data_IF_442399986774
#
_entry.id   IF_442399986774
#
_cell.length_a   1.000
_cell.length_b   1.000
_cell.length_c   1.000
_cell.angle_alpha   90.00
_cell.angle_beta   90.00
_cell.angle_gamma   90.00
#
_symmetry.space_group_name_H-M   'P 1'
#
loop_
_entity.id
_entity.type
_entity.pdbx_description
1 polymer ?
#
# COMPACT_ATOMS: atom_id res chain seq x y z
N UNK A 1 38.88 -13.38 17.99
CA UNK A 1 38.13 -12.05 17.33
C UNK A 1 36.82 -12.64 17.08
N UNK A 2 36.09 -13.63 16.80
CA UNK A 2 34.62 -13.81 16.32
C UNK A 2 33.75 -13.63 17.70
N UNK A 3 34.22 -14.15 18.85
CA UNK A 3 33.96 -14.04 20.13
C UNK A 3 34.29 -12.56 20.65
N UNK A 4 34.66 -12.11 20.14
CA UNK A 4 34.62 -10.56 20.48
C UNK A 4 33.92 -9.38 19.46
N UNK A 5 33.55 -9.50 18.52
CA UNK A 5 32.68 -9.07 17.61
C UNK A 5 31.00 -9.30 18.23
N UNK A 6 31.14 -10.89 18.42
CA UNK A 6 29.73 -10.99 19.20
C UNK A 6 29.38 -10.48 20.50
N UNK A 7 30.31 -10.18 21.13
CA UNK A 7 30.15 -10.12 22.15
C UNK A 7 30.08 -8.25 22.47
N UNK A 8 30.86 -7.57 21.22
CA UNK A 8 30.32 -6.30 21.32
C UNK A 8 29.00 -5.94 20.46
N UNK A 9 28.37 -6.60 19.95
CA UNK A 9 27.45 -6.55 19.10
C UNK A 9 26.00 -6.95 19.73
N UNK A 10 26.55 -7.79 20.85
CA UNK A 10 25.41 -8.51 21.97
C UNK A 10 25.40 -6.91 23.24
N UNK A 11 26.75 -6.37 23.47
CA UNK A 11 26.73 -5.03 24.54
C UNK A 11 25.63 -4.09 23.75
N UNK A 12 26.00 -3.75 22.06
CA UNK A 12 25.31 -2.81 21.60
C UNK A 12 23.35 -3.25 21.76
N UNK A 13 23.17 -4.41 21.06
CA UNK A 13 21.90 -4.97 21.32
C UNK A 13 21.34 -4.37 22.87
N UNK A 14 22.16 -4.61 23.88
CA UNK A 14 21.57 -4.19 25.04
C UNK A 14 21.62 -2.54 25.11
N UNK A 15 22.27 -1.79 24.65
CA UNK A 15 22.67 -0.21 24.97
C UNK A 15 21.63 0.03 23.99
N UNK A 16 20.89 -0.39 22.78
CA UNK A 16 19.84 -0.12 21.63
C UNK A 16 18.20 -0.56 22.68
N UNK A 17 18.18 -1.55 23.49
CA UNK A 17 17.05 -1.99 24.33
C UNK A 17 16.94 -1.00 25.61
N UNK A 18 17.97 -0.37 26.06
CA UNK A 18 18.01 0.52 27.21
C UNK A 18 17.38 2.04 26.59
N UNK A 19 17.58 2.27 25.03
CA UNK A 19 16.99 3.47 24.80
C UNK A 19 15.83 3.66 24.19
N UNK A 20 15.76 2.07 23.87
CA UNK A 20 14.15 2.04 23.72
C UNK A 20 12.86 1.81 24.35
N UNK A 21 13.67 1.24 25.74
CA UNK A 21 12.98 1.27 26.44
C UNK A 21 12.80 2.25 27.45
N UNK A 22 13.72 3.38 27.49
CA UNK A 22 13.13 4.87 27.63
C UNK A 22 12.91 5.69 26.55
N UNK A 23 12.93 5.58 25.61
CA UNK A 23 11.67 6.15 24.62
C UNK A 23 10.22 5.58 24.61
N UNK A 24 10.16 4.16 25.03
CA UNK A 24 8.68 4.09 25.27
C UNK A 24 7.93 4.86 26.75
N UNK A 25 8.93 4.57 27.59
CA UNK A 25 8.57 5.45 29.26
C UNK A 25 8.80 6.67 29.24
N UNK A 26 9.58 7.43 27.94
CA UNK A 26 8.59 8.93 27.75
C UNK A 26 7.54 9.09 27.18
N UNK A 27 7.42 8.19 26.22
CA UNK A 27 5.78 8.66 25.36
C UNK A 27 4.75 8.09 26.27
N UNK A 28 4.81 7.03 27.03
CA UNK A 28 3.53 6.36 28.30
C UNK A 28 3.75 7.20 29.31
N UNK A 29 4.45 8.35 29.97
CA UNK A 29 4.29 9.24 30.81
C UNK A 29 3.79 10.72 30.24
N UNK A 30 4.15 10.91 28.90
CA UNK A 30 3.53 11.89 28.12
C UNK A 30 2.27 11.34 27.89
N UNK A 31 1.42 10.42 27.51
CA UNK A 31 0.27 10.05 27.13
C UNK A 31 -0.52 10.13 28.88
N UNK A 32 -0.19 9.82 29.95
CA UNK A 32 -0.78 9.82 30.98
C UNK A 32 -0.75 11.05 31.66
N UNK A 33 -0.09 12.27 31.63
CA UNK A 33 -0.16 13.71 31.66
C UNK A 33 -0.89 14.57 30.26
N UNK A 34 -1.19 13.92 29.44
CA UNK A 34 -2.09 14.68 27.86
C UNK A 34 -3.40 14.84 28.75
N UNK A 35 -3.95 16.00 28.71
CA UNK A 35 -5.31 16.74 29.34
C UNK A 35 -6.60 15.84 28.02
N UNK A 36 -6.99 14.94 28.21
CA UNK A 36 -8.05 14.40 27.44
C UNK A 36 -9.74 15.19 27.54
N UNK A 37 -9.79 16.29 27.65
CA UNK A 37 -10.94 17.21 27.77
C UNK A 37 -10.52 17.99 26.34
N UNK A 38 -10.70 17.12 25.18
CA UNK A 38 -10.60 18.08 23.66
C UNK A 38 -11.80 19.10 23.44
N UNK A 39 -11.62 20.37 23.16
CA UNK A 39 -12.36 21.35 22.91
C UNK A 39 -12.35 21.13 21.20
N UNK A 40 -13.02 21.24 20.63
CA UNK A 40 -12.77 21.57 18.47
C UNK A 40 -11.77 22.40 18.08
N UNK A 41 -11.15 23.39 18.91
CA UNK A 41 -10.04 24.35 18.69
C UNK A 41 -8.59 23.50 18.68
N UNK A 42 -8.72 22.59 19.59
CA UNK A 42 -7.55 21.55 19.51
C UNK A 42 -7.26 20.11 18.43
N UNK A 43 -7.47 20.29 17.39
CA UNK A 43 -7.06 19.16 16.76
C UNK A 43 -5.77 18.56 16.45
N UNK A 44 -5.00 19.96 16.61
CA UNK A 44 -3.81 19.54 16.56
C UNK A 44 -3.14 18.98 17.60
N UNK A 45 -3.44 19.14 18.67
CA UNK A 45 -3.45 18.04 19.69
C UNK A 45 -3.70 17.19 19.94
N UNK A 46 -4.46 16.73 19.48
CA UNK A 46 -5.25 15.43 18.70
C UNK A 46 -4.39 14.51 18.05
N UNK A 47 -3.76 15.09 17.05
CA UNK A 47 -3.00 14.74 15.68
C UNK A 47 -1.88 14.00 16.67
N UNK A 48 -1.01 15.07 17.29
CA UNK A 48 -0.11 14.46 18.25
C UNK A 48 0.14 13.59 19.31
N UNK A 49 -0.90 13.32 19.56
CA UNK A 49 -1.28 12.28 21.18
C UNK A 49 -1.91 11.00 20.09
N UNK A 50 -2.55 11.21 19.09
CA UNK A 50 -2.29 9.96 17.80
C UNK A 50 -1.13 9.41 17.79
N UNK A 51 -0.52 10.35 17.30
CA UNK A 51 1.17 9.68 16.74
C UNK A 51 1.98 9.48 17.97
N UNK A 52 1.73 9.59 19.40
CA UNK A 52 1.96 9.26 20.30
C UNK A 52 2.17 7.89 20.20
N UNK A 53 0.77 7.63 20.11
CA UNK A 53 0.04 5.89 20.68
C UNK A 53 0.44 4.95 19.60
N UNK A 54 0.47 5.66 18.13
CA UNK A 54 0.81 5.21 17.58
C UNK A 54 2.04 4.37 17.46
N UNK A 55 3.35 5.43 17.64
CA UNK A 55 4.56 5.17 18.25
C UNK A 55 4.67 4.47 19.21
N UNK A 56 4.23 4.51 20.67
CA UNK A 56 4.09 3.07 21.61
C UNK A 56 3.92 1.89 21.25
N UNK A 57 2.66 1.89 20.47
CA UNK A 57 2.39 0.43 19.34
C UNK A 57 3.52 0.16 18.67
N UNK A 58 4.41 0.77 17.71
CA UNK A 58 5.02 0.46 16.75
C UNK A 58 6.09 -0.08 17.84
N UNK A 59 6.92 0.77 18.62
CA UNK A 59 7.95 0.17 19.83
C UNK A 59 7.43 -0.94 20.38
N UNK A 60 6.34 -1.31 20.45
CA UNK A 60 5.74 -2.46 21.35
C UNK A 60 6.12 -4.03 20.32
N UNK A 61 5.22 -3.72 19.45
CA UNK A 61 5.81 -4.65 17.96
C UNK A 61 7.27 -5.28 18.03
N UNK A 62 7.97 -4.22 18.00
CA UNK A 62 9.66 -4.43 17.19
C UNK A 62 10.14 -5.09 18.48
N UNK A 63 9.68 -4.61 20.17
CA UNK A 63 10.70 -4.93 21.03
C UNK A 63 11.79 -5.72 21.40
N UNK A 64 11.44 -6.69 21.20
CA UNK A 64 11.71 -8.06 20.66
C UNK A 64 12.96 -8.52 19.72
N UNK A 65 13.06 -7.97 18.61
CA UNK A 65 13.42 -8.06 17.11
C UNK A 65 13.48 -6.22 17.09
N UNK A 66 14.43 -5.78 17.61
CA UNK A 66 14.71 -4.01 17.43
C UNK A 66 14.89 -3.56 15.90
N UNK A 67 16.29 -4.39 15.68
CA UNK A 67 16.50 -3.99 13.98
C UNK A 67 16.96 -5.64 13.73
N UNK A 68 17.34 -5.75 12.37
CA UNK A 68 18.01 -6.98 11.68
C UNK A 68 18.74 -6.79 10.78
N UNK A 69 19.68 -5.42 10.61
CA UNK A 69 20.70 -5.45 10.05
C UNK A 69 21.40 -4.35 10.45
N UNK A 70 22.69 -4.28 10.32
CA UNK A 70 23.56 -2.98 10.29
C UNK A 70 24.24 -2.63 9.35
N UNK A 71 24.60 -1.43 8.64
CA UNK A 71 25.24 -0.93 7.81
C UNK A 71 26.07 0.27 8.61
N UNK A 72 27.57 0.09 8.21
CA UNK A 72 28.59 1.27 8.25
C UNK A 72 28.80 2.18 6.84
N UNK A 73 28.26 3.10 7.00
CA UNK A 73 28.38 3.79 5.57
C UNK A 73 28.83 5.39 5.89
N UNK A 74 30.05 5.76 5.21
CA UNK A 74 30.72 6.85 5.05
C UNK A 74 30.46 7.69 4.32
N UNK A 75 29.66 8.38 4.05
CA UNK A 75 29.39 10.20 3.16
C UNK A 75 30.02 10.62 2.78
N UNK A 76 30.94 10.98 1.97
CA UNK A 76 31.99 11.43 1.23
C UNK A 76 31.95 13.50 2.44
N UNK A 77 33.17 13.32 3.07
CA UNK A 77 33.20 14.71 3.82
C UNK A 77 32.68 14.37 5.14
N UNK A 78 31.86 13.17 5.69
CA UNK A 78 31.50 13.00 6.72
C UNK A 78 32.10 12.20 7.62
N UNK A 79 31.89 11.86 9.03
CA UNK A 79 32.10 10.67 9.87
C UNK A 79 31.37 9.03 9.28
N UNK A 80 31.73 8.35 9.57
CA UNK A 80 31.33 6.72 9.03
C UNK A 80 30.26 7.21 10.59
N UNK A 81 29.34 6.38 9.62
CA UNK A 81 28.09 5.98 10.80
C UNK A 81 27.87 4.69 10.87
N UNK A 82 27.29 4.08 11.53
CA UNK A 82 26.45 2.40 12.20
C UNK A 82 25.29 3.09 12.26
N UNK A 83 24.56 2.46 11.25
CA UNK A 83 23.15 2.62 10.69
C UNK A 83 22.59 0.74 11.32
N UNK A 84 21.84 1.18 11.91
CA UNK A 84 20.90 -0.28 12.73
C UNK A 84 19.95 -0.02 12.20
N UNK A 85 19.36 -1.02 11.14
CA UNK A 85 18.48 -0.94 10.03
C UNK A 85 16.84 -2.19 10.83
N UNK A 86 15.79 -1.32 10.83
CA UNK A 86 14.55 -2.33 11.64
C UNK A 86 13.32 -2.24 10.82
N UNK A 87 12.34 -2.19 11.31
CA UNK A 87 10.97 -2.43 10.38
C UNK A 87 10.32 -0.98 10.64
N UNK A 88 10.54 -0.47 11.89
CA UNK A 88 10.29 0.95 12.02
C UNK A 88 11.24 1.88 12.16
N UNK A 89 11.20 3.44 12.13
CA UNK A 89 12.36 4.40 12.68
C UNK A 89 12.09 4.70 14.07
N UNK A 90 13.17 4.38 15.10
CA UNK A 90 13.19 5.21 16.08
C UNK A 90 14.42 5.94 16.04
N UNK A 91 13.43 6.97 16.85
CA UNK A 91 14.62 8.45 17.01
C UNK A 91 14.69 8.82 18.45
N UNK A 92 15.83 8.91 19.13
CA UNK A 92 16.40 9.53 20.37
C UNK A 92 15.65 10.71 20.40
N UNK A 93 15.13 10.91 21.93
CA UNK A 93 13.85 12.70 21.62
C UNK A 93 14.72 13.27 22.52
N UNK A 94 15.97 13.33 22.90
CA UNK A 94 17.17 13.94 23.33
C UNK A 94 18.31 14.58 22.49
N UNK A 95 18.50 13.30 21.19
CA UNK A 95 19.23 14.19 19.91
C UNK A 95 19.08 14.20 18.91
N UNK A 96 17.73 13.28 18.43
CA UNK A 96 17.01 13.66 17.52
C UNK A 96 18.07 12.63 16.37
N UNK A 97 18.79 11.71 16.85
CA UNK A 97 19.44 10.88 16.17
C UNK A 97 18.77 9.12 15.98
N UNK A 98 18.89 9.15 14.73
CA UNK A 98 18.18 7.25 14.46
C UNK A 98 18.94 6.69 15.73
N UNK A 99 17.97 5.87 16.38
CA UNK A 99 18.19 4.83 17.23
C UNK A 99 18.73 3.65 16.08
N UNK A 100 16.81 3.65 15.31
CA UNK A 100 16.90 2.49 14.63
C UNK A 100 16.35 3.48 13.20
N UNK A 101 16.82 2.89 12.10
CA UNK A 101 16.35 3.31 10.92
C UNK A 101 15.24 2.03 10.13
N UNK A 102 14.59 3.03 9.32
CA UNK A 102 13.23 2.13 8.93
C UNK A 102 13.95 1.56 7.47
N UNK A 103 13.55 0.53 7.17
CA UNK A 103 14.10 -0.20 5.76
C UNK A 103 13.08 0.34 4.47
N UNK A 104 12.16 0.90 4.80
CA UNK A 104 11.48 2.04 3.53
C UNK A 104 13.03 3.14 3.55
N UNK A 105 13.35 3.66 4.54
CA UNK A 105 14.00 4.69 4.28
C UNK A 105 14.96 4.60 3.10
N UNK A 106 15.35 5.83 2.43
CA UNK A 106 15.95 6.02 1.25
C UNK A 106 17.77 5.30 1.22
N UNK A 107 18.08 5.80 2.45
CA UNK A 107 19.80 5.20 3.07
C UNK A 107 19.66 3.79 2.94
N UNK A 108 18.32 3.22 3.03
CA UNK A 108 18.67 1.99 3.46
C UNK A 108 18.43 0.73 2.33
N UNK A 109 18.25 1.71 1.19
CA UNK A 109 17.90 1.03 -0.25
C UNK A 109 19.57 0.33 -0.55
N UNK A 110 20.55 0.84 -0.13
CA UNK A 110 22.13 0.82 0.19
C UNK A 110 22.24 -0.80 0.59
N UNK A 111 21.49 -0.67 1.82
CA UNK A 111 21.76 -1.93 2.59
C UNK A 111 21.27 -3.60 1.54
N UNK A 112 20.03 -3.09 0.77
CA UNK A 112 19.49 -4.42 -0.39
C UNK A 112 20.38 -3.89 -1.86
N UNK A 113 20.34 -3.05 -2.16
CA UNK A 113 21.18 -3.02 -3.72
C UNK A 113 22.89 -2.97 -3.60
N UNK A 114 23.04 -2.14 -2.37
CA UNK A 114 24.82 -1.54 -2.44
C UNK A 114 25.43 -3.12 -2.15
N UNK A 115 26.70 -2.65 -2.68
CA UNK A 115 27.77 -3.57 -2.80
C UNK A 115 29.02 -3.08 -2.00
N UNK A 116 29.76 -3.49 -0.98
CA UNK A 116 30.35 -3.38 0.02
C UNK A 116 31.63 -2.05 -1.31
N UNK A 117 32.22 -0.73 -1.19
CA UNK A 117 32.54 -0.15 -1.26
C UNK A 117 31.61 1.42 -1.81
N UNK A 118 32.04 1.62 -3.44
CA UNK A 118 31.40 3.01 -3.41
C UNK A 118 29.88 2.61 -3.66
N UNK A 119 29.29 4.21 -3.18
CA UNK A 119 27.88 3.52 -3.13
C UNK A 119 27.04 4.99 -3.15
N UNK A 120 26.28 5.31 -4.06
CA UNK A 120 25.12 6.21 -4.25
C UNK A 120 23.64 6.08 -3.48
N UNK A 121 22.71 7.30 -2.87
CA UNK A 121 21.56 6.92 -2.32
C UNK A 121 20.80 8.21 -3.14
N UNK A 122 19.37 8.50 -3.30
CA UNK A 122 18.81 9.80 -3.66
C UNK A 122 17.87 9.94 -2.43
N UNK A 123 17.58 11.52 -1.55
CA UNK A 123 17.26 11.77 -1.06
C UNK A 123 16.49 12.95 -1.13
N UNK A 124 15.39 13.26 -1.07
CA UNK A 124 14.54 14.54 -1.57
C UNK A 124 15.15 15.40 -2.66
N UNK A 125 15.68 14.51 -3.99
CA UNK A 125 16.12 14.66 -4.73
C UNK A 125 17.65 15.33 -4.93
N UNK A 126 18.26 15.07 -3.99
CA UNK A 126 19.61 15.14 -3.62
C UNK A 126 20.69 13.38 -3.69
N UNK A 127 21.34 13.60 -4.49
CA UNK A 127 22.06 12.26 -4.52
C UNK A 127 23.24 12.58 -3.70
N UNK A 128 22.98 11.84 -2.87
CA UNK A 128 24.52 11.38 -1.45
C UNK A 128 25.23 10.72 -2.00
N UNK A 129 26.68 10.40 -2.02
CA UNK A 129 27.75 9.50 -2.40
C UNK A 129 28.52 9.35 -0.94
N UNK A 130 28.79 7.61 -0.88
CA UNK A 130 29.78 7.56 0.10
C UNK A 130 30.15 6.01 -0.08
N UNK A 131 30.68 5.62 0.59
CA UNK A 131 31.35 3.85 0.53
C UNK A 131 30.70 3.54 1.84
N UNK A 132 29.86 2.04 1.72
CA UNK A 132 29.49 1.24 2.60
C UNK A 132 30.91 0.31 2.72
N UNK A 133 31.29 0.46 4.48
CA UNK A 133 32.39 -0.28 4.81
C UNK A 133 31.99 -1.51 5.30
N UNK A 134 30.71 -1.95 5.88
CA UNK A 134 29.92 -2.85 6.41
C UNK A 134 28.38 -3.17 5.95
N UNK A 135 27.92 -4.50 5.84
CA UNK A 135 26.87 -4.78 5.83
C UNK A 135 27.01 -6.23 6.90
N UNK A 136 26.14 -6.00 8.23
CA UNK A 136 26.03 -7.33 9.10
C UNK A 136 24.41 -7.33 9.01
N UNK A 137 24.28 -8.65 9.37
CA UNK A 137 23.16 -9.34 9.32
C UNK A 137 22.89 -10.09 10.91
N UNK A 138 21.64 -9.65 11.23
CA UNK A 138 21.60 -10.60 12.84
C UNK A 138 20.61 -11.26 12.69
N UNK A 139 20.11 -12.03 13.61
CA UNK A 139 19.20 -13.19 14.23
C UNK A 139 19.28 -12.92 15.60
N UNK A 140 18.26 -12.31 15.87
CA UNK A 140 17.55 -11.61 17.44
C UNK A 140 16.67 -12.27 17.78
N UNK A 141 16.57 -12.73 18.94
CA UNK A 141 15.55 -13.37 19.81
C UNK A 141 14.90 -12.89 20.73
N UNK A 142 13.81 -12.38 21.11
CA UNK A 142 13.83 -11.93 22.56
C UNK A 142 15.04 -11.09 23.44
N UNK A 143 15.15 -10.10 22.21
CA UNK A 143 15.96 -8.62 22.90
C UNK A 143 17.34 -10.14 23.10
N UNK A 144 17.54 -11.00 22.45
CA UNK A 144 19.10 -11.13 22.53
C UNK A 144 19.54 -11.87 21.39
N UNK A 145 20.81 -11.80 21.52
CA UNK A 145 21.63 -12.00 19.96
C UNK A 145 22.10 -13.78 19.61
N UNK A 146 21.37 -14.02 18.86
CA UNK A 146 21.62 -15.40 18.16
C UNK A 146 22.64 -15.54 17.69
N UNK A 147 22.77 -15.01 16.34
CA UNK A 147 23.91 -14.71 15.05
C UNK A 147 23.78 -13.56 14.58
N UNK A 148 25.16 -13.47 14.14
CA UNK A 148 25.32 -12.42 12.41
C UNK A 148 26.01 -13.11 11.89
N UNK A 149 26.04 -12.73 10.66
CA UNK A 149 26.89 -12.98 9.47
C UNK A 149 27.19 -11.51 8.61
N UNK A 150 28.17 -11.35 8.48
CA UNK A 150 28.54 -10.01 7.32
C UNK A 150 28.93 -10.68 6.11
N UNK A 151 27.56 -9.53 4.99
CA UNK A 151 27.12 -10.34 4.16
C UNK A 151 28.20 -9.33 2.99
N UNK A 152 29.09 -10.34 2.68
CA UNK A 152 30.39 -10.21 1.80
C UNK A 152 29.43 -10.28 0.30
N UNK A 153 29.91 -10.12 -0.90
CA UNK A 153 29.67 -10.13 -2.47
C UNK A 153 29.44 -11.95 -3.12
N UNK A 154 29.82 -12.71 -1.92
CA UNK A 154 29.44 -14.14 -2.19
C UNK A 154 28.35 -14.58 -1.70
N UNK A 155 27.41 -14.32 -1.02
CA UNK A 155 26.20 -15.15 -0.45
C UNK A 155 25.24 -14.75 1.13
N UNK A 156 24.28 -14.64 0.08
CA UNK A 156 22.99 -14.65 1.21
C UNK A 156 22.62 -15.69 1.56
N UNK A 157 22.77 -16.93 1.35
CA UNK A 157 22.21 -18.25 0.92
C UNK A 157 22.01 -18.60 2.40
N UNK A 158 23.32 -18.78 3.35
CA UNK A 158 23.04 -19.29 4.62
C UNK A 158 21.69 -18.75 5.18
N UNK A 159 21.44 -17.29 5.27
CA UNK A 159 20.27 -16.63 5.93
C UNK A 159 19.19 -17.20 5.19
N UNK A 160 19.18 -16.95 3.89
CA UNK A 160 17.97 -17.41 3.54
C UNK A 160 17.45 -18.76 3.28
N UNK A 161 18.92 -19.94 3.98
CA UNK A 161 18.20 -21.19 4.02
C UNK A 161 17.29 -21.21 5.75
N UNK A 162 17.75 -20.93 6.41
CA UNK A 162 17.54 -20.28 7.80
C UNK A 162 15.83 -19.71 8.14
N UNK A 163 15.90 -18.84 7.16
CA UNK A 163 14.30 -18.02 6.64
C UNK A 163 13.22 -18.85 6.02
N UNK A 164 13.81 -20.43 5.18
CA UNK A 164 13.02 -21.20 4.24
C UNK A 164 13.08 -22.60 5.36
N UNK A 165 13.16 -22.53 6.46
CA UNK A 165 13.30 -23.57 7.41
C UNK A 165 12.28 -23.06 8.49
N UNK A 166 11.56 -21.77 8.83
CA UNK A 166 10.90 -20.99 9.71
C UNK A 166 9.52 -21.07 9.19
N UNK A 167 8.63 -21.39 10.00
CA UNK A 167 7.27 -21.66 9.79
C UNK A 167 7.04 -20.53 9.03
N UNK A 168 5.69 -20.15 8.25
CA UNK A 168 5.16 -19.63 6.77
C UNK A 168 4.95 -18.28 7.87
N UNK A 169 4.08 -18.26 8.77
CA UNK A 169 3.65 -17.52 9.54
C UNK A 169 5.02 -16.11 9.75
N UNK A 170 5.92 -17.19 10.83
CA UNK A 170 6.87 -16.06 10.44
C UNK A 170 7.65 -15.98 9.92
N UNK A 171 8.12 -16.89 8.91
CA UNK A 171 8.82 -16.19 7.39
C UNK A 171 7.85 -14.61 7.29
N UNK A 172 6.87 -14.42 6.88
CA UNK A 172 6.38 -13.38 6.88
C UNK A 172 6.58 -12.05 7.00
N UNK A 173 6.59 -12.56 8.60
CA UNK A 173 7.10 -11.33 9.75
C UNK A 173 8.94 -10.77 9.42
N UNK A 174 9.63 -11.63 8.92
CA UNK A 174 11.04 -11.35 8.77
C UNK A 174 11.62 -11.48 7.34
N UNK A 175 10.42 -11.13 6.55
CA UNK A 175 10.84 -10.96 5.20
C UNK A 175 11.77 -9.87 4.75
N UNK A 176 11.44 -9.08 5.25
CA UNK A 176 12.10 -7.68 5.28
C UNK A 176 13.63 -7.62 4.95
N UNK A 177 14.12 -8.74 6.41
CA UNK A 177 15.63 -8.90 6.35
C UNK A 177 16.08 -10.02 5.19
N UNK A 178 15.53 -10.46 4.22
CA UNK A 178 15.69 -11.21 3.29
C UNK A 178 15.32 -10.99 1.92
N UNK A 179 14.80 -9.34 1.45
CA UNK A 179 14.45 -9.22 0.61
C UNK A 179 15.57 -9.08 -0.54
N UNK A 180 15.67 -9.61 -1.88
CA UNK A 180 16.41 -9.93 -2.23
C UNK A 180 16.58 -8.39 -3.42
N UNK A 181 17.76 -8.29 -4.34
CA UNK A 181 18.26 -7.10 -5.09
C UNK A 181 17.40 -6.83 -6.15
N UNK A 182 16.36 -7.48 -7.19
CA UNK A 182 15.33 -8.13 -7.84
C UNK A 182 14.01 -7.29 -7.20
N UNK A 183 13.67 -7.88 -6.10
CA UNK A 183 12.75 -7.86 -4.77
C UNK A 183 12.49 -6.44 -4.83
N UNK A 184 13.58 -5.87 -4.16
CA UNK A 184 13.66 -4.57 -3.32
C UNK A 184 13.70 -3.61 -4.76
N UNK A 185 13.86 -3.66 -6.26
CA UNK A 185 13.74 -2.77 -7.13
C UNK A 185 12.63 -3.02 -7.39
N UNK A 186 11.43 -3.55 -7.64
CA UNK A 186 9.95 -3.63 -7.60
C UNK A 186 9.32 -3.42 -6.47
N UNK A 187 10.00 -3.12 -5.25
CA UNK A 187 9.15 -2.43 -3.57
C UNK A 187 9.35 -0.99 -4.33
N UNK A 188 10.38 -0.09 -4.58
CA UNK A 188 11.40 0.95 -5.01
C UNK A 188 10.77 1.66 -6.11
N UNK A 189 10.14 0.59 -7.02
CA UNK A 189 10.12 1.28 -8.33
C UNK A 189 9.57 2.54 -8.64
N UNK A 190 9.34 3.31 -9.13
CA UNK A 190 8.50 4.84 -9.95
C UNK A 190 7.22 4.38 -9.50
N UNK A 191 6.20 5.38 -8.72
CA UNK A 191 4.97 5.27 -8.42
C UNK A 191 3.93 5.50 -9.32
N UNK A 192 4.43 6.39 -10.51
CA UNK A 192 4.04 7.06 -11.98
C UNK A 192 4.25 5.87 -12.67
N UNK A 193 4.36 4.80 -12.54
CA UNK A 193 4.35 3.98 -13.63
C UNK A 193 3.76 2.49 -13.83
N UNK A 194 3.12 2.29 -14.53
CA UNK A 194 2.12 0.63 -14.00
C UNK A 194 3.41 -0.37 -13.98
N UNK A 195 2.95 -1.29 -12.92
CA UNK A 195 3.99 -2.38 -13.07
C UNK A 195 3.49 -3.51 -12.52
N UNK A 196 3.98 -4.73 -13.51
CA UNK A 196 3.14 -6.23 -13.46
C UNK A 196 4.51 -6.66 -13.04
N UNK A 197 4.27 -7.43 -12.58
CA UNK A 197 5.17 -8.12 -11.07
C UNK A 197 4.87 -9.81 -11.72
N UNK A 198 5.66 -10.41 -12.45
CA UNK A 198 5.32 -12.01 -13.05
C UNK A 198 6.44 -12.81 -12.68
N UNK A 199 6.32 -13.58 -12.38
CA UNK A 199 6.87 -15.23 -11.67
C UNK A 199 6.42 -16.46 -11.01
N UNK A 200 6.94 -17.04 -11.16
CA UNK A 200 6.28 -18.83 -10.58
C UNK A 200 5.42 -18.89 -9.18
N UNK A 201 4.73 -19.67 -9.36
CA UNK A 201 3.81 -19.83 -7.92
C UNK A 201 5.41 -20.07 -6.67
N UNK A 202 4.94 -19.51 -5.80
CA UNK A 202 5.74 -19.36 -4.41
C UNK A 202 6.90 -18.32 -4.75
N UNK A 203 6.85 -17.83 -5.71
CA UNK A 203 8.31 -16.34 -5.75
C UNK A 203 8.42 -15.34 -5.02
N UNK A 204 7.00 -14.95 -4.16
CA UNK A 204 6.52 -13.63 -2.93
C UNK A 204 6.42 -12.87 -3.71
N UNK A 205 5.43 -12.93 -4.97
CA UNK A 205 4.87 -12.08 -5.54
C UNK A 205 3.53 -11.07 -4.62
N UNK A 206 2.99 -11.72 -4.44
CA UNK A 206 2.02 -11.17 -3.15
C UNK A 206 2.57 -10.27 -1.78
N UNK A 207 3.63 -11.19 -1.37
CA UNK A 207 4.77 -10.49 -0.40
C UNK A 207 5.44 -8.80 -1.28
N UNK A 208 6.01 -9.27 -2.34
CA UNK A 208 6.43 -7.61 -2.89
C UNK A 208 5.37 -6.94 -3.34
N UNK A 209 4.35 -6.89 -3.32
CA UNK A 209 3.07 -6.06 -3.80
C UNK A 209 2.83 -5.42 -2.05
N UNK A 210 2.83 -6.47 -1.32
CA UNK A 210 2.30 -5.78 0.28
C UNK A 210 3.33 -4.56 0.60
N UNK A 211 4.54 -5.28 0.19
CA UNK A 211 5.72 -4.53 0.80
C UNK A 211 6.08 -3.18 -0.07
N UNK A 212 5.81 -2.89 -1.41
CA UNK A 212 5.57 -1.91 -2.16
C UNK A 212 4.54 -1.17 -1.75
N UNK A 213 3.12 -1.77 -1.32
CA UNK A 213 2.28 -0.67 -0.60
C UNK A 213 3.16 0.04 0.81
N UNK A 214 3.56 -0.92 1.39
CA UNK A 214 4.38 -0.53 2.89
C UNK A 214 5.40 0.93 2.30
N UNK A 215 6.10 0.45 1.73
CA UNK A 215 6.75 1.45 0.74
C UNK A 215 6.63 2.95 0.23
N UNK A 216 5.49 2.40 -0.78
CA UNK A 216 4.86 3.95 -1.04
C UNK A 216 3.97 4.54 -0.35
N UNK A 217 3.43 4.15 0.62
CA UNK A 217 2.51 4.89 1.58
C UNK A 217 3.61 5.53 2.77
N UNK A 218 4.87 5.12 3.12
CA UNK A 218 6.06 5.57 4.14
C UNK A 218 6.43 6.97 3.39
N UNK A 219 7.17 6.69 1.92
CA UNK A 219 7.57 7.45 0.91
C UNK A 219 6.76 8.79 0.33
N UNK A 220 5.76 8.76 0.33
CA UNK A 220 4.87 9.45 -0.32
C UNK A 220 3.93 10.22 1.12
N UNK A 221 3.86 9.83 1.75
CA UNK A 221 2.79 10.65 3.23
C UNK A 221 2.41 12.02 3.33
N UNK A 222 3.15 12.03 2.36
CA UNK A 222 2.94 13.91 2.27
C UNK A 222 2.18 14.26 1.51
N UNK A 223 1.95 13.11 0.74
CA UNK A 223 1.28 13.35 -1.19
C UNK A 223 -0.09 12.43 -1.20
N UNK A 224 0.15 11.16 -0.28
CA UNK A 224 -0.86 10.20 -0.77
C UNK A 224 -1.42 9.53 1.04
N UNK A 225 -2.92 9.61 0.81
CA UNK A 225 -3.35 9.06 2.42
C UNK A 225 -3.35 7.29 2.06
N UNK A 226 -3.02 6.83 3.19
CA UNK A 226 -3.26 5.17 2.90
C UNK A 226 -4.63 4.51 2.00
N UNK A 227 -5.94 5.56 2.54
CA UNK A 227 -7.42 5.34 2.40
C UNK A 227 -6.88 5.39 0.57
N UNK A 228 -5.90 6.27 0.16
CA UNK A 228 -6.62 6.55 -1.21
C UNK A 228 -5.47 5.05 -1.93
N UNK A 229 -4.93 4.35 -1.23
CA UNK A 229 -4.85 3.31 -1.84
C UNK A 229 -5.28 2.18 -1.81
N UNK A 230 -5.61 1.25 -3.32
CA UNK A 230 -6.99 0.05 -2.80
C UNK A 230 -5.83 -1.24 -3.61
N UNK A 231 -6.26 -2.25 -2.93
CA UNK A 231 -5.51 -3.18 -3.07
C UNK A 231 -7.14 -4.03 -3.47
N UNK A 232 -7.29 -4.56 -4.97
CA UNK A 232 -8.00 -5.53 -5.33
C UNK A 232 -7.54 -6.88 -5.67
N UNK A 233 -8.04 -8.04 -4.96
CA UNK A 233 -8.13 -8.99 -4.65
C UNK A 233 -9.11 -10.08 -5.46
N UNK A 234 -8.45 -11.30 -6.08
CA UNK A 234 -9.92 -12.75 -6.70
C UNK A 234 -10.64 -12.83 -5.78
N UNK A 235 -10.49 -12.93 -4.28
CA UNK A 235 -11.60 -13.37 -3.50
C UNK A 235 -11.47 -13.26 -1.80
N UNK A 236 -12.24 -12.84 -0.84
CA UNK A 236 -12.76 -12.39 0.35
C UNK A 236 -11.73 -13.36 0.69
N UNK A 237 -11.53 -14.71 1.20
CA UNK A 237 -10.30 -15.22 1.26
C UNK A 237 -8.72 -14.69 1.83
N UNK A 238 -8.49 -14.50 0.29
CA UNK A 238 -7.26 -13.69 0.06
C UNK A 238 -7.10 -12.29 0.54
N UNK A 239 -8.51 -11.65 0.57
CA UNK A 239 -8.23 -10.16 1.29
C UNK A 239 -8.10 -10.29 3.10
N UNK A 240 -8.63 -11.82 3.40
CA UNK A 240 -8.57 -11.60 4.77
C UNK A 240 -6.96 -12.07 5.13
N UNK A 241 -6.58 -13.15 4.37
CA UNK A 241 -4.94 -13.27 4.71
C UNK A 241 -4.22 -12.01 4.88
N UNK A 242 -4.53 -11.29 3.37
CA UNK A 242 -3.70 -9.44 3.16
C UNK A 242 -3.85 -8.74 4.86
N UNK A 243 -5.25 -8.61 4.92
CA UNK A 243 -5.32 -8.02 5.84
C UNK A 243 -4.51 -8.19 7.54
N UNK A 244 -4.47 -9.50 7.51
CA UNK A 244 -3.72 -9.74 8.96
C UNK A 244 -1.96 -9.65 8.58
N UNK A 245 -1.48 -9.15 7.65
CA UNK A 245 -0.15 -8.79 7.05
C UNK A 245 0.39 -7.54 7.16
N UNK A 246 -1.00 -6.61 6.72
CA UNK A 246 -1.02 -5.35 6.29
C UNK A 246 -0.32 -4.62 7.78
N UNK A 247 -1.06 -4.39 9.10
CA UNK A 247 -0.30 -3.68 10.13
C UNK A 247 0.53 -4.41 9.98
N UNK A 248 1.43 -5.65 10.47
CA UNK A 248 2.91 -6.11 10.92
C UNK A 248 3.88 -5.17 9.70
N UNK A 249 3.06 -4.75 8.95
CA UNK A 249 4.19 -3.75 8.02
C UNK A 249 4.01 -2.16 8.34
N UNK A 250 3.29 -1.93 8.98
CA UNK A 250 2.89 -0.50 10.01
C UNK A 250 1.96 -0.46 8.52
N UNK A 251 1.33 -0.81 8.05
CA UNK A 251 0.01 -0.31 6.77
C UNK A 251 -1.33 -0.46 7.50
N UNK A 252 -2.12 0.49 7.84
CA UNK A 252 -3.27 0.67 8.27
C UNK A 252 -4.12 1.59 7.08
N UNK A 253 -5.53 1.18 7.48
CA UNK A 253 -6.11 1.68 6.52
C UNK A 253 -6.38 1.96 4.84
N UNK A 254 -5.49 0.90 4.22
CA UNK A 254 -5.53 0.20 3.05
C UNK A 254 -6.95 0.20 2.54
N UNK A 255 -7.64 0.76 1.46
CA UNK A 255 -9.18 -0.14 0.86
C UNK A 255 -8.76 -1.26 0.55
N UNK A 256 -9.29 -2.07 0.73
CA UNK A 256 -9.09 -3.59 0.25
C UNK A 256 -10.78 -4.41 -0.20
N UNK A 257 -10.99 -4.88 -1.62
CA UNK A 257 -12.22 -5.35 -2.06
C UNK A 257 -11.77 -6.66 -3.22
N UNK A 258 -12.95 -7.15 -3.35
CA UNK A 258 -12.68 -8.00 -4.80
C UNK A 258 -13.32 -7.25 -5.59
N UNK A 259 -12.67 -7.24 -6.80
CA UNK A 259 -13.47 -6.69 -7.91
C UNK A 259 -14.69 -6.58 -7.64
N UNK A 260 -16.11 -7.50 -7.69
CA UNK A 260 -17.12 -7.52 -7.55
C UNK A 260 -17.41 -6.61 -6.74
N UNK A 261 -17.14 -6.49 -5.11
CA UNK A 261 -17.39 -5.54 -4.47
C UNK A 261 -16.91 -3.70 -4.91
N UNK A 262 -16.04 -3.86 -5.90
CA UNK A 262 -15.26 -2.46 -6.32
C UNK A 262 -16.27 -1.87 -7.38
N UNK A 263 -17.19 -3.14 -8.23
CA UNK A 263 -17.70 -2.73 -9.33
C UNK A 263 -19.18 -2.68 -8.37
N UNK A 264 -19.69 -3.07 -7.68
CA UNK A 264 -20.86 -2.97 -7.17
C UNK A 264 -20.92 -1.58 -6.36
N UNK A 265 -19.80 -0.78 -5.55
CA UNK A 265 -19.93 0.44 -5.11
C UNK A 265 -19.36 1.46 -6.46
N UNK A 266 -19.48 1.06 -7.28
CA UNK A 266 -19.30 2.07 -8.87
C UNK A 266 -20.68 2.45 -8.87
N UNK A 267 -20.82 1.25 -9.37
CA UNK A 267 -22.26 1.26 -9.92
C UNK A 267 -23.85 1.57 -8.84
N UNK A 268 -23.71 2.14 -7.36
CA UNK A 268 -24.29 2.32 -6.79
C UNK A 268 -25.38 1.47 -5.62
N UNK A 269 -24.97 0.19 -5.73
CA UNK A 269 -25.53 -0.76 -4.79
C UNK A 269 -27.15 -0.72 -5.29
N UNK A 270 -27.94 -0.51 -6.54
CA UNK A 270 -29.19 -0.47 -7.03
C UNK A 270 -29.35 -1.57 -7.31
N UNK A 271 -28.60 -2.08 -8.08
CA UNK A 271 -28.47 -3.71 -8.71
C UNK A 271 -28.53 -4.92 -8.35
N UNK A 272 -29.27 -6.11 -8.25
CA UNK A 272 -29.12 -7.27 -7.43
C UNK A 272 -28.17 -7.91 -8.57
N UNK A 273 -27.03 -8.42 -7.26
CA UNK A 273 -25.77 -9.11 -8.08
C UNK A 273 -26.32 -10.84 -8.56
N UNK A 274 -26.47 -11.57 -9.15
CA UNK A 274 -26.88 -12.33 -8.92
C UNK A 274 -25.54 -13.67 -8.48
N UNK A 275 -25.25 -14.84 -7.96
CA UNK A 275 -24.16 -15.55 -7.65
C UNK A 275 -23.75 -16.10 -8.92
N UNK A 276 -22.41 -15.86 -9.24
CA UNK A 276 -21.62 -15.99 -10.52
C UNK A 276 -20.95 -18.03 -10.13
N UNK A 277 -21.00 -18.10 -9.13
CA UNK A 277 -20.90 -19.60 -8.49
C UNK A 277 -21.28 -20.78 -9.05
N UNK A 278 -22.90 -20.33 -9.89
CA UNK A 278 -23.85 -21.32 -9.75
C UNK A 278 -23.31 -21.63 -11.16
N UNK A 279 -23.29 -20.90 -11.95
CA UNK A 279 -22.72 -21.02 -13.52
C UNK A 279 -21.51 -21.68 -13.47
N UNK A 280 -20.40 -20.90 -13.08
CA UNK A 280 -19.60 -22.15 -12.91
C UNK A 280 -19.09 -23.23 -12.35
N UNK A 281 -20.18 -23.85 -11.59
CA UNK A 281 -20.01 -24.94 -10.74
C UNK A 281 -20.68 -25.45 -11.75
N UNK A 282 -21.79 -25.46 -12.30
CA UNK A 282 -22.70 -25.84 -13.79
C UNK A 282 -21.73 -26.12 -14.53
N UNK A 283 -20.70 -24.92 -15.39
CA UNK A 283 -19.56 -25.36 -16.04
C UNK A 283 -18.12 -26.53 -15.73
N UNK A 284 -17.90 -26.40 -14.26
CA UNK A 284 -16.87 -26.70 -13.93
C UNK A 284 -17.13 -28.51 -13.79
N UNK A 285 -18.22 -28.62 -13.10
CA UNK A 285 -18.21 -30.41 -13.26
C UNK A 285 -19.02 -31.35 -14.29
N UNK A 286 -19.33 -30.31 -15.33
CA UNK A 286 -19.25 -31.24 -16.41
C UNK A 286 -20.63 -32.21 -16.30
N UNK A 287 -21.50 -31.86 -15.47
CA UNK A 287 -23.13 -32.50 -15.46
C UNK A 287 -23.64 -32.23 -16.46
N UNK A 288 -23.36 -33.20 -17.63
CA UNK A 288 -23.59 -32.87 -19.15
C UNK A 288 -24.74 -34.32 -19.71
N UNK A 289 -25.59 -33.84 -18.79
CA UNK A 289 -27.01 -34.62 -19.63
C UNK A 289 -27.15 -33.80 -21.32
N UNK A 290 -27.52 -34.49 -21.83
CA UNK A 290 -26.91 -33.96 -23.32
C UNK A 290 -28.20 -33.12 -23.48
N UNK A 291 -28.95 -32.91 -22.79
CA UNK A 291 -30.34 -31.88 -22.73
C UNK A 291 -29.49 -30.77 -22.08
N UNK A 292 -28.63 -30.40 -21.91
CA UNK A 292 -28.07 -29.24 -21.39
C UNK A 292 -26.44 -28.84 -21.68
N UNK A 293 -26.39 -29.73 -22.73
CA UNK A 293 -24.95 -29.07 -23.71
C UNK A 293 -25.25 -28.08 -24.26
N UNK A 294 -26.13 -28.42 -25.04
CA UNK A 294 -26.51 -26.91 -26.18
C UNK A 294 -26.91 -25.68 -25.05
N UNK A 295 -27.86 -25.58 -23.67
CA UNK A 295 -27.64 -24.30 -23.16
C UNK A 295 -26.19 -24.45 -22.43
N UNK A 296 -25.47 -24.74 -21.69
CA UNK A 296 -24.17 -24.03 -21.81
C UNK A 296 -22.71 -24.35 -22.99
N UNK A 297 -23.02 -24.65 -24.07
CA UNK A 297 -22.87 -23.99 -24.82
C UNK A 297 -23.05 -22.66 -25.29
N UNK A 298 -24.24 -21.92 -25.29
CA UNK A 298 -25.32 -20.80 -25.39
C UNK A 298 -24.56 -19.98 -23.95
N UNK A 299 -24.31 -20.45 -23.01
CA UNK A 299 -23.58 -19.59 -21.73
C UNK A 299 -22.11 -19.48 -21.98
N UNK A 300 -21.81 -19.92 -22.61
CA UNK A 300 -19.49 -20.37 -22.95
C UNK A 300 -19.77 -18.82 -24.35
N UNK A 301 -20.73 -19.46 -24.53
CA UNK A 301 -20.99 -18.17 -26.28
C UNK A 301 -21.55 -16.84 -25.72
N UNK A 302 -22.06 -16.99 -24.83
CA UNK A 302 -22.45 -15.77 -24.59
C UNK A 302 -21.67 -14.92 -23.32
N UNK A 303 -20.82 -15.80 -22.09
CA UNK A 303 -19.51 -14.96 -21.84
C UNK A 303 -18.87 -14.44 -22.82
N UNK A 304 -18.05 -15.41 -22.82
CA UNK A 304 -17.11 -14.77 -24.37
C UNK A 304 -17.59 -13.98 -25.09
N UNK A 305 -18.52 -13.35 -24.97
CA UNK A 305 -19.34 -12.37 -26.35
C UNK A 305 -18.99 -10.70 -25.57
N UNK A 306 -19.60 -11.25 -24.35
CA UNK A 306 -20.09 -10.56 -23.13
C UNK A 306 -18.71 -9.40 -22.66
N UNK A 307 -16.97 -10.42 -22.67
CA UNK A 307 -16.05 -10.07 -22.76
C UNK A 307 -15.36 -9.79 -23.27
N UNK A 308 -15.70 -9.61 -24.94
CA UNK A 308 -15.16 -9.23 -25.52
C UNK A 308 -14.98 -7.57 -26.08
N UNK A 309 -14.07 -7.48 -26.89
CA UNK A 309 -13.66 -6.17 -27.05
C UNK A 309 -15.05 -5.42 -28.32
N UNK A 310 -15.61 -6.15 -28.92
CA UNK A 310 -16.71 -5.56 -29.05
C UNK A 310 -18.14 -5.44 -29.08
N UNK A 311 -18.53 -6.27 -27.65
CA UNK A 311 -19.09 -6.00 -26.48
C UNK A 311 -19.01 -4.23 -26.07
N UNK A 312 -17.43 -4.24 -25.65
CA UNK A 312 -17.38 -2.72 -24.60
C UNK A 312 -17.90 -1.72 -26.22
N UNK A 313 -17.30 -2.15 -27.59
CA UNK A 313 -17.78 -1.38 -28.39
C UNK A 313 -19.22 -1.02 -28.67
N UNK A 314 -19.98 -1.94 -28.59
CA UNK A 314 -21.46 -1.82 -28.42
C UNK A 314 -21.30 -1.16 -27.34
N UNK A 315 -21.28 -1.25 -26.06
CA UNK A 315 -21.89 -0.19 -24.63
C UNK A 315 -21.17 0.90 -25.20
N UNK A 316 -20.03 1.12 -25.51
CA UNK A 316 -19.47 2.86 -25.90
C UNK A 316 -20.44 3.28 -26.73
N UNK A 317 -21.04 2.57 -27.66
CA UNK A 317 -21.79 3.36 -28.87
C UNK A 317 -23.18 3.49 -28.65
N UNK A 318 -24.02 2.34 -27.57
CA UNK A 318 -24.80 3.25 -27.10
C UNK A 318 -24.96 4.02 -25.43
N UNK A 319 -23.67 4.09 -24.72
CA UNK A 319 -23.76 5.41 -24.11
C UNK A 319 -23.46 6.16 -24.73
N UNK A 320 -23.26 6.56 -26.06
CA UNK A 320 -23.04 7.73 -26.79
C UNK A 320 -24.44 7.90 -27.14
N UNK A 321 -25.31 7.34 -28.05
CA UNK A 321 -26.49 7.78 -28.15
C UNK A 321 -27.34 7.98 -27.01
N UNK A 322 -27.03 7.56 -26.15
CA UNK A 322 -28.20 8.07 -25.00
C UNK A 322 -27.69 9.13 -24.71
N UNK A 323 -26.19 9.22 -24.50
CA UNK A 323 -25.72 11.05 -23.95
C UNK A 323 -26.14 11.82 -24.82
N UNK A 324 -25.94 11.84 -26.58
CA UNK A 324 -26.56 12.49 -27.37
C UNK A 324 -27.89 13.02 -27.50
N UNK A 325 -28.53 11.74 -27.02
CA UNK A 325 -30.28 12.09 -27.28
C UNK A 325 -30.93 12.03 -25.61
N UNK A 326 -30.22 12.23 -24.61
CA UNK A 326 -30.81 12.34 -23.44
C UNK A 326 -31.41 13.48 -23.08
N UNK A 327 -31.14 14.62 -23.27
CA UNK A 327 -31.91 15.99 -23.31
C UNK A 327 -32.91 16.05 -24.46
N UNK A 328 -34.45 16.10 -23.95
CA UNK A 328 -35.59 15.81 -24.75
C UNK A 328 -35.13 17.46 -25.84
N UNK A 329 -35.63 17.01 -27.51
CA UNK A 329 -35.73 18.52 -28.22
C UNK A 329 -36.02 19.42 -28.35
N UNK A 330 -36.85 19.81 -26.82
CA UNK A 330 -38.24 20.33 -26.70
C UNK A 330 -37.42 21.72 -25.78
N UNK A 331 -38.17 23.27 -25.93
CA UNK A 331 -37.57 24.29 -24.97
C UNK A 331 -37.92 24.14 -23.74
N UNK A 332 -37.50 24.43 -23.20
CA UNK A 332 -38.22 24.15 -21.46
C UNK A 332 -38.96 25.63 -21.09
N UNK A 333 -40.75 25.70 -21.40
CA UNK A 333 -40.99 26.18 -20.91
C UNK A 333 -42.23 26.20 -19.68
N UNK A 334 -42.21 27.43 -19.78
CA UNK A 334 -43.50 27.66 -18.35
C UNK A 334 -44.93 28.53 -18.85
N UNK A 335 -45.84 28.06 -19.40
CA UNK A 335 -47.35 28.50 -19.75
C UNK A 335 -46.65 29.08 -20.98
N UNK A 336 -46.80 30.30 -21.22
CA UNK A 336 -45.84 31.13 -22.47
C UNK A 336 -44.68 31.34 -22.78
N UNK A 337 -43.94 31.08 -21.83
CA UNK A 337 -43.08 31.84 -21.61
C UNK A 337 -41.77 30.41 -21.98
N UNK A 338 -40.81 30.62 -22.63
CA UNK A 338 -39.65 29.87 -22.85
C UNK A 338 -38.43 30.27 -21.92
N UNK A 339 -38.26 29.40 -20.75
CA UNK A 339 -37.36 29.69 -19.82
C UNK A 339 -35.65 29.63 -20.24
N UNK A 340 -36.13 28.32 -21.15
CA UNK A 340 -34.49 28.36 -21.89
C UNK A 340 -34.77 27.44 -23.00
N UNK A 341 -34.32 27.24 -23.85
CA UNK A 341 -33.58 26.91 -25.24
C UNK A 341 -33.03 25.86 -25.36
N UNK A 342 -33.80 24.64 -26.08
CA UNK A 342 -33.09 23.08 -26.21
C UNK A 342 -32.02 23.38 -26.40
N UNK A 343 -31.17 24.32 -27.23
CA UNK A 343 -29.76 24.01 -27.59
C UNK A 343 -29.10 24.75 -26.46
N UNK A 344 -29.37 25.74 -25.84
CA UNK A 344 -28.81 25.94 -24.31
C UNK A 344 -28.81 24.94 -23.33
N UNK A 345 -29.92 24.18 -22.97
CA UNK A 345 -29.65 22.96 -22.06
C UNK A 345 -28.44 22.34 -22.64
N UNK A 346 -28.91 21.57 -24.32
CA UNK A 346 -27.94 20.71 -24.77
C UNK A 346 -26.35 20.92 -24.71
N UNK A 347 -26.51 22.36 -24.58
CA UNK A 347 -25.23 22.43 -24.66
C UNK A 347 -24.20 22.80 -22.97
N UNK A 348 -25.45 22.82 -21.78
CA UNK A 348 -24.98 23.08 -20.88
C UNK A 348 -24.51 21.42 -20.32
N UNK A 349 -25.52 20.50 -20.74
CA UNK A 349 -25.08 19.27 -20.51
C UNK A 349 -24.05 18.18 -21.44
N UNK A 350 -23.89 18.50 -22.67
CA UNK A 350 -22.83 18.65 -23.32
C UNK A 350 -21.10 19.00 -23.33
N UNK A 351 -21.20 20.06 -22.81
CA UNK A 351 -19.99 21.15 -22.75
C UNK A 351 -19.94 21.52 -21.59
N UNK A 352 -20.40 21.95 -20.57
CA UNK A 352 -20.44 22.90 -19.90
C UNK A 352 -20.01 21.80 -18.59
N UNK A 353 -21.13 20.73 -18.22
CA UNK A 353 -21.13 19.84 -17.44
C UNK A 353 -20.62 18.97 -17.89
N UNK A 354 -19.40 18.76 -18.83
CA UNK A 354 -19.28 17.42 -19.09
C UNK A 354 -18.55 16.29 -18.53
N UNK A 355 -17.81 17.14 -17.23
CA UNK A 355 -16.95 16.94 -16.46
C UNK A 355 -17.15 15.60 -15.36
N UNK A 356 -18.92 16.04 -15.09
CA UNK A 356 -19.70 15.40 -14.14
C UNK A 356 -20.50 14.26 -14.95
N UNK A 357 -20.53 13.56 -13.39
CA UNK A 357 -21.58 12.30 -14.07
C UNK A 357 -22.97 12.75 -14.34
N UNK A 358 -23.54 11.97 -14.74
CA UNK A 358 -25.14 12.15 -15.89
C UNK A 358 -26.15 12.96 -14.78
N UNK A 359 -26.08 12.20 -13.00
CA UNK A 359 -27.08 12.89 -12.43
C UNK A 359 -27.10 14.18 -11.88
N UNK A 360 -25.15 14.58 -11.72
CA UNK A 360 -24.88 15.50 -11.67
C UNK A 360 -25.13 16.50 -12.38
N UNK A 361 -25.04 15.80 -14.01
CA UNK A 361 -24.80 17.39 -14.85
C UNK A 361 -26.55 17.90 -14.91
N UNK A 362 -27.60 16.78 -14.28
CA UNK A 362 -29.17 16.87 -14.31
C UNK A 362 -29.25 18.00 -13.46
N UNK A 363 -28.79 17.90 -11.95
CA UNK A 363 -28.92 18.71 -10.78
C UNK A 363 -28.14 20.00 -10.95
N UNK A 364 -26.96 20.09 -11.42
CA UNK A 364 -27.06 21.79 -11.84
C UNK A 364 -27.48 22.19 -13.00
N UNK A 365 -27.91 21.57 -13.78
CA UNK A 365 -29.35 22.35 -15.06
C UNK A 365 -30.32 22.66 -14.57
N UNK A 366 -30.89 21.78 -13.79
CA UNK A 366 -32.41 22.62 -12.46
C UNK A 366 -31.81 23.59 -11.90
N UNK A 367 -30.64 23.46 -11.05
CA UNK A 367 -30.58 24.57 -10.41
C UNK A 367 -30.30 26.05 -11.96
N UNK A 368 -29.63 25.70 -12.13
CA UNK A 368 -30.29 26.96 -14.06
C UNK A 368 -31.48 27.14 -13.91
N UNK A 369 -32.18 26.03 -13.91
CA UNK A 369 -33.39 26.62 -14.63
C UNK A 369 -33.98 27.24 -13.36
N UNK A 370 -34.05 26.95 -12.20
CA UNK A 370 -34.59 27.03 -10.96
C UNK A 370 -34.15 28.83 -10.83
N UNK A 371 -33.21 29.61 -11.20
CA UNK A 371 -32.09 30.35 -10.95
C UNK A 371 -32.93 31.37 -11.93
N UNK A 372 -33.44 31.33 -13.19
CA UNK A 372 -33.89 31.74 -14.04
C UNK A 372 -35.47 31.76 -13.71
N UNK A 373 -36.58 31.13 -13.25
CA UNK A 373 -37.74 30.99 -12.93
C UNK A 373 -37.86 31.91 -11.79
N UNK A 374 -36.65 32.20 -10.74
CA UNK A 374 -37.18 33.05 -9.58
C UNK A 374 -36.29 34.49 -9.92
#
# INVERSE_FOLDING_TARGET
MEEQIFKEEQDKLEEINEKITEEENIIEEDLKNADMNYSLEDMAKGEVLFAKVKKLEDIKKIKDVPYFARMDFKEDARKMEKLYIGKISILDSKTAEPIIVDWRAPISNLYYEGKIGKAEYECLGNKIKGEILLKRQYIIEKRKLKKYVDINVTGNDELLQNALEEKADDRLKNIVATIQDEQNRIIRADINSPLIVQGVAGSGKTTIALHRIAYLIYNYEKEFKPDEFMIIAPTKFFLNYISNILPDLGVNDVRQCTFEDFAYDVIGKKLKISDNNEKLVIIVNKEFDDINKGKIDIMIKEAKFKSSINFKKIIDEYLADIENNYIPKNDFCYKDYTIMKYNDIDYLFKHTYKMYNFDNRIHEIEKNLISKFG
#
